data_IF_517555955886
#
_entry.id   IF_517555955886
#
_cell.length_a   1.000
_cell.length_b   1.000
_cell.length_c   1.000
_cell.angle_alpha   90.00
_cell.angle_beta   90.00
_cell.angle_gamma   90.00
#
_symmetry.space_group_name_H-M   'P 1'
#
loop_
_entity.id
_entity.type
_entity.pdbx_description
1 polymer ?
#
# COMPACT_ATOMS: atom_id res chain seq x y z
N UNK A 1 48.29 16.50 -7.70
CA UNK A 1 47.19 15.68 -6.50
C UNK A 1 46.32 14.90 -7.26
N UNK A 2 46.39 13.54 -6.82
CA UNK A 2 46.11 12.54 -7.28
C UNK A 2 44.70 12.43 -6.34
N UNK A 3 43.45 12.74 -7.15
CA UNK A 3 42.20 12.39 -6.17
C UNK A 3 42.41 11.16 -6.57
N UNK A 4 42.12 9.85 -4.70
CA UNK A 4 41.79 8.82 -4.54
C UNK A 4 40.19 8.59 -5.11
N UNK A 5 39.84 7.16 -6.00
CA UNK A 5 38.84 7.56 -6.04
C UNK A 5 37.51 6.70 -5.01
N UNK A 6 36.91 7.12 -4.72
CA UNK A 6 35.76 6.92 -3.43
C UNK A 6 35.28 5.21 -3.69
N UNK A 7 36.27 4.91 -2.58
CA UNK A 7 35.46 3.57 -2.33
C UNK A 7 34.60 3.60 -2.03
N UNK A 8 33.24 3.12 -2.39
CA UNK A 8 32.03 2.77 -1.60
C UNK A 8 31.96 1.47 -1.30
N UNK A 9 31.89 1.49 0.54
CA UNK A 9 31.91 0.76 0.94
C UNK A 9 30.43 -0.15 0.15
N UNK A 10 30.80 -1.90 0.00
CA UNK A 10 29.82 -2.57 -0.40
C UNK A 10 28.41 -2.47 0.49
N UNK A 11 27.17 -2.15 -0.01
CA UNK A 11 26.19 -2.50 0.47
C UNK A 11 25.67 -3.50 1.06
N UNK A 12 25.80 -3.70 2.35
CA UNK A 12 25.32 -5.03 2.68
C UNK A 12 23.77 -5.88 2.76
N UNK A 13 23.37 -4.69 1.92
CA UNK A 13 22.13 -5.13 1.35
C UNK A 13 21.83 -6.64 0.67
N UNK A 14 20.80 -7.46 1.25
CA UNK A 14 20.73 -8.32 0.42
C UNK A 14 20.31 -8.29 -0.95
N UNK A 15 20.56 -9.52 -1.78
CA UNK A 15 20.00 -9.41 -3.19
C UNK A 15 18.21 -9.18 -3.19
N UNK A 16 18.08 -8.49 -4.78
CA UNK A 16 16.55 -8.27 -4.48
C UNK A 16 15.98 -9.56 -4.90
N UNK A 17 14.69 -9.38 -4.26
CA UNK A 17 14.14 -10.46 -4.59
C UNK A 17 13.59 -10.77 -5.91
N UNK A 18 13.26 -11.98 -6.56
CA UNK A 18 12.55 -12.39 -7.97
C UNK A 18 11.62 -12.13 -7.83
N UNK A 19 11.05 -10.56 -8.21
CA UNK A 19 9.27 -10.58 -7.85
C UNK A 19 8.98 -9.57 -8.85
N UNK A 20 7.69 -9.18 -9.90
CA UNK A 20 7.52 -8.69 -10.71
C UNK A 20 7.34 -7.17 -10.36
N UNK A 21 7.75 -5.84 -11.29
CA UNK A 21 7.93 -4.91 -10.69
C UNK A 21 8.99 -3.88 -10.17
N UNK A 22 9.01 -2.79 -9.60
CA UNK A 22 10.20 -2.03 -9.56
C UNK A 22 10.48 -2.87 -7.92
N UNK A 23 11.57 -3.24 -7.42
CA UNK A 23 11.75 -3.38 -5.70
C UNK A 23 13.35 -2.58 -5.18
N UNK A 24 12.85 -1.96 -4.07
CA UNK A 24 13.50 -1.14 -3.72
C UNK A 24 13.62 -1.55 -2.63
N UNK A 25 15.25 -2.22 -2.25
CA UNK A 25 15.75 -2.75 -1.02
C UNK A 25 16.23 -1.21 -0.15
N UNK A 26 16.12 -1.14 0.97
CA UNK A 26 16.75 -0.24 1.73
C UNK A 26 17.00 -0.60 2.98
N UNK A 27 17.74 -0.07 3.53
CA UNK A 27 18.44 -0.60 5.06
C UNK A 27 17.98 -0.62 6.04
N UNK A 28 17.03 0.01 6.15
CA UNK A 28 16.04 -0.16 7.42
C UNK A 28 14.58 -0.40 6.71
N UNK A 29 13.71 -0.41 8.06
CA UNK A 29 12.61 -0.63 7.77
C UNK A 29 11.31 1.26 7.89
N UNK A 30 12.54 1.58 8.63
CA UNK A 30 11.94 3.10 7.92
C UNK A 30 12.52 4.11 7.01
N UNK A 31 13.50 3.92 6.33
CA UNK A 31 13.64 3.98 4.86
C UNK A 31 12.54 3.45 4.02
N UNK A 32 12.60 2.17 3.72
CA UNK A 32 11.41 1.68 3.42
C UNK A 32 10.09 2.46 3.17
N UNK A 33 9.65 2.52 4.49
CA UNK A 33 8.35 3.44 5.16
C UNK A 33 8.35 5.18 4.38
N UNK A 34 9.66 5.29 4.78
CA UNK A 34 9.81 7.05 3.87
C UNK A 34 9.66 7.34 2.42
N UNK A 35 10.62 6.20 1.55
CA UNK A 35 10.37 5.64 0.47
C UNK A 35 8.53 5.86 -0.27
N UNK A 36 8.25 4.84 0.31
CA UNK A 36 6.79 4.15 -0.28
C UNK A 36 6.01 5.72 0.33
N UNK A 37 6.17 6.90 1.42
CA UNK A 37 5.41 7.40 1.95
C UNK A 37 5.92 8.68 0.61
N UNK A 38 6.72 9.22 0.61
CA UNK A 38 7.47 10.40 -0.53
C UNK A 38 6.38 9.50 -2.27
N UNK A 39 6.87 8.02 -2.70
CA UNK A 39 5.94 7.84 -3.85
C UNK A 39 4.22 7.95 -3.76
N UNK A 40 3.85 8.23 -2.41
CA UNK A 40 2.34 8.26 -2.40
C UNK A 40 2.00 9.50 -2.09
N UNK A 41 2.70 10.21 -1.54
CA UNK A 41 2.59 12.05 -1.46
C UNK A 41 2.94 12.94 -3.29
N UNK A 42 3.91 12.25 -4.08
CA UNK A 42 4.36 12.49 -5.04
C UNK A 42 2.80 12.27 -6.09
N UNK A 43 2.46 10.62 -6.07
CA UNK A 43 1.41 10.36 -6.99
C UNK A 43 0.30 11.39 -6.36
N UNK A 44 -0.28 11.52 -5.53
CA UNK A 44 -1.37 12.42 -4.50
C UNK A 44 -1.09 13.86 -5.58
N UNK A 45 -0.14 14.56 -4.98
CA UNK A 45 -0.25 15.67 -5.11
C UNK A 45 -0.25 16.44 -7.10
N UNK A 46 0.19 14.81 -7.80
CA UNK A 46 0.08 15.07 -9.20
C UNK A 46 -0.76 14.58 -9.84
N UNK A 47 -2.55 13.59 -8.79
CA UNK A 47 -3.20 13.60 -9.11
C UNK A 47 -4.40 14.28 -9.09
N UNK A 48 -4.38 15.04 -7.93
CA UNK A 48 -4.90 16.32 -7.23
C UNK A 48 -4.67 17.56 -8.13
N UNK A 49 -3.70 17.81 -8.34
CA UNK A 49 -3.58 19.12 -9.67
C UNK A 49 -4.28 18.48 -11.10
N UNK A 50 -4.09 17.26 -11.06
CA UNK A 50 -4.78 16.85 -12.57
C UNK A 50 -6.35 17.22 -12.66
N UNK A 51 -7.09 16.53 -11.62
CA UNK A 51 -8.06 15.86 -11.45
C UNK A 51 -8.90 16.29 -10.75
N UNK A 52 -8.19 16.85 -9.55
CA UNK A 52 -8.72 17.31 -8.21
C UNK A 52 -9.49 16.12 -7.26
N UNK A 53 -8.94 15.12 -7.31
CA UNK A 53 -9.06 13.90 -6.61
C UNK A 53 -8.19 12.58 -6.62
N UNK A 54 -7.99 12.51 -5.35
CA UNK A 54 -7.19 10.70 -5.20
C UNK A 54 -7.91 9.58 -4.63
N UNK A 55 -7.98 8.65 -5.48
CA UNK A 55 -8.32 7.43 -5.17
C UNK A 55 -7.57 6.56 -4.47
N UNK A 56 -7.44 6.30 -3.44
CA UNK A 56 -6.29 5.54 -2.40
C UNK A 56 -7.30 4.38 -1.40
N UNK A 57 -6.50 3.44 -2.00
CA UNK A 57 -7.03 1.75 -1.29
C UNK A 57 -5.84 1.52 -0.35
N UNK A 58 -6.16 0.93 0.80
CA UNK A 58 -5.55 0.77 1.72
C UNK A 58 -5.98 -0.57 2.48
N UNK A 59 -4.78 -2.04 2.72
CA UNK A 59 -5.45 -2.98 3.25
C UNK A 59 -5.73 -2.69 4.91
N UNK A 60 -6.50 -3.23 5.19
CA UNK A 60 -6.17 -3.59 7.45
C UNK A 60 -5.41 -3.64 7.63
N UNK A 61 -4.40 -3.42 7.09
CA UNK A 61 -3.29 -4.68 7.90
C UNK A 61 -1.95 -3.85 8.75
N UNK A 62 -1.73 -4.35 10.23
CA UNK A 62 -1.29 -4.11 11.23
C UNK A 62 0.06 -3.11 11.14
N UNK A 63 0.91 -3.73 9.89
CA UNK A 63 1.91 -3.95 9.47
C UNK A 63 2.34 -2.22 9.09
N UNK A 64 1.23 -1.82 8.58
CA UNK A 64 0.73 -0.11 7.69
C UNK A 64 0.09 0.13 9.19
N UNK A 65 0.10 0.35 10.12
CA UNK A 65 -0.37 1.01 11.42
C UNK A 65 0.98 2.45 11.53
N UNK A 66 2.24 2.15 10.86
CA UNK A 66 3.33 2.25 11.65
C UNK A 66 3.32 3.24 9.93
N UNK A 67 3.17 3.40 9.04
CA UNK A 67 2.80 3.95 8.13
C UNK A 67 1.93 5.31 8.09
N UNK A 68 0.33 4.75 8.53
CA UNK A 68 -0.45 5.77 9.09
C UNK A 68 0.01 6.64 9.94
N UNK A 69 0.73 6.22 11.42
CA UNK A 69 1.07 7.26 12.41
C UNK A 69 2.65 8.07 11.88
N UNK A 70 2.97 8.00 10.65
CA UNK A 70 4.21 8.02 10.07
C UNK A 70 3.74 9.96 9.35
N UNK A 71 2.03 9.07 8.44
CA UNK A 71 1.91 10.50 7.89
C UNK A 71 0.97 11.13 8.71
N UNK A 72 0.58 11.14 9.78
CA UNK A 72 0.00 12.02 10.90
C UNK A 72 0.99 12.63 11.78
N UNK A 73 2.03 11.95 12.09
CA UNK A 73 3.05 12.96 12.76
C UNK A 73 3.88 13.86 12.28
N UNK A 74 4.82 13.13 10.87
CA UNK A 74 5.67 13.77 10.35
C UNK A 74 5.57 15.13 9.61
N UNK A 75 6.39 16.67 10.02
CA UNK A 75 5.72 17.44 9.83
C UNK A 75 5.98 17.56 7.95
N UNK A 76 6.32 16.94 7.10
CA UNK A 76 6.70 16.56 5.34
C UNK A 76 5.04 16.06 4.79
N UNK A 77 4.88 15.02 5.98
CA UNK A 77 3.80 14.34 5.11
C UNK A 77 2.47 15.17 5.55
N UNK A 78 2.52 16.23 6.49
CA UNK A 78 1.28 16.71 6.64
C UNK A 78 0.80 17.42 5.48
N UNK A 79 1.38 17.38 4.42
CA UNK A 79 0.71 18.37 3.40
C UNK A 79 0.01 17.50 2.18
N UNK A 80 -0.02 16.35 3.21
CA UNK A 80 -0.68 14.80 2.05
C UNK A 80 -1.99 15.45 1.90
N UNK A 81 -2.94 15.99 0.64
CA UNK A 81 -3.75 16.28 0.23
C UNK A 81 -5.38 15.67 0.83
N UNK A 82 -5.15 15.63 2.16
CA UNK A 82 -6.36 14.40 2.64
C UNK A 82 -7.71 15.05 2.19
N UNK A 83 -8.16 16.58 2.01
CA UNK A 83 -9.40 16.52 1.30
C UNK A 83 -9.74 16.70 0.16
N UNK A 84 -8.55 15.87 -0.72
CA UNK A 84 -8.96 15.63 -1.72
C UNK A 84 -8.79 14.12 -2.24
N UNK A 85 -8.34 13.25 -1.24
CA UNK A 85 -8.14 12.19 -1.24
C UNK A 85 -9.81 11.11 -0.67
N UNK A 86 -9.64 10.22 -1.12
CA UNK A 86 -10.91 9.26 -1.00
C UNK A 86 -10.31 8.14 -0.46
N UNK A 87 -10.37 7.45 0.84
CA UNK A 87 -10.51 6.34 1.12
C UNK A 87 -10.73 5.35 0.91
N UNK A 88 -10.23 4.40 0.71
CA UNK A 88 -10.70 3.00 -0.19
C UNK A 88 -10.74 2.45 1.14
N UNK A 89 -10.88 0.93 1.87
CA UNK A 89 -10.66 -0.16 2.40
C UNK A 89 -11.18 -1.53 2.45
N UNK A 90 -10.57 -2.50 2.01
CA UNK A 90 -11.56 -3.95 2.38
C UNK A 90 -11.49 -4.18 4.12
N UNK A 91 -12.92 -4.80 4.68
CA UNK A 91 -12.40 -4.83 6.26
C UNK A 91 -12.55 -6.53 5.68
N UNK A 92 -11.18 -7.41 5.81
CA UNK A 92 -10.94 -8.69 5.46
C UNK A 92 -11.45 -9.03 6.92
N UNK A 93 -11.95 -8.71 7.94
CA UNK A 93 -12.42 -9.51 8.90
C UNK A 93 -13.64 -9.99 8.33
N UNK A 94 -13.89 -10.83 7.62
CA UNK A 94 -14.69 -11.97 7.28
C UNK A 94 -14.90 -13.33 8.34
N UNK A 95 -13.84 -13.79 8.89
CA UNK A 95 -14.30 -15.06 9.89
C UNK A 95 -13.42 -15.76 10.84
N UNK A 96 -12.80 -14.26 11.90
CA UNK A 96 -11.94 -14.51 12.93
C UNK A 96 -13.41 -14.25 13.61
N UNK A 97 -13.95 -15.30 14.60
CA UNK A 97 -14.84 -14.87 16.03
C UNK A 97 -14.02 -14.25 17.51
N UNK A 98 -12.92 -14.01 16.90
CA UNK A 98 -11.61 -13.78 18.09
C UNK A 98 -11.32 -12.37 17.44
N UNK A 99 -11.77 -11.87 16.42
CA UNK A 99 -11.28 -10.03 15.95
C UNK A 99 -11.59 -9.28 17.05
N UNK A 100 -11.12 -8.94 17.77
CA UNK A 100 -11.87 -7.85 18.97
C UNK A 100 -12.25 -6.50 18.64
N UNK A 101 -11.33 -6.19 17.57
CA UNK A 101 -11.80 -4.89 16.56
C UNK A 101 -11.81 -5.35 15.28
N UNK A 102 -12.86 -4.39 14.55
CA UNK A 102 -12.63 -4.23 12.97
C UNK A 102 -11.89 -3.08 12.17
N UNK A 103 -11.48 -3.69 11.28
CA UNK A 103 -10.63 -2.95 10.31
C UNK A 103 -10.74 -1.39 10.08
N UNK A 104 -12.21 -1.24 10.03
CA UNK A 104 -12.53 0.59 10.35
C UNK A 104 -12.47 0.88 11.36
N UNK A 105 -12.40 0.31 12.80
CA UNK A 105 -12.20 0.90 13.76
C UNK A 105 -10.96 1.37 14.00
N UNK A 106 -10.07 0.43 13.69
CA UNK A 106 -8.50 0.72 13.56
C UNK A 106 -8.36 1.71 13.03
N UNK A 107 -8.65 1.73 11.72
CA UNK A 107 -8.45 2.84 10.34
C UNK A 107 -9.41 4.31 11.35
N UNK A 108 -10.20 3.82 11.72
CA UNK A 108 -10.52 4.89 12.46
C UNK A 108 -10.14 6.21 13.36
N UNK A 109 -9.33 5.51 13.97
CA UNK A 109 -8.41 6.04 15.13
C UNK A 109 -7.20 6.33 14.78
N UNK A 110 -6.46 5.33 13.81
CA UNK A 110 -5.14 5.79 13.47
C UNK A 110 -5.34 6.97 12.03
N UNK A 111 -5.95 6.61 10.64
CA UNK A 111 -5.93 6.95 9.73
C UNK A 111 -7.10 8.54 9.73
N UNK A 112 -8.26 8.15 9.50
CA UNK A 112 -9.75 8.75 9.24
C UNK A 112 -9.64 9.97 10.36
N UNK A 113 -9.70 9.56 11.60
CA UNK A 113 -10.05 10.67 12.77
C UNK A 113 -8.62 11.96 12.76
N UNK A 114 -7.41 11.65 12.15
CA UNK A 114 -6.27 12.28 12.71
C UNK A 114 -6.27 13.04 11.05
N UNK A 115 -6.37 12.43 9.66
CA UNK A 115 -6.38 13.13 8.74
C UNK A 115 -7.13 14.24 8.04
N UNK A 116 -8.68 13.85 9.25
CA UNK A 116 -9.62 15.15 9.15
C UNK A 116 -10.38 14.71 7.19
N UNK A 117 -10.30 13.68 7.08
CA UNK A 117 -11.05 13.13 5.90
C UNK A 117 -12.68 13.04 6.29
N UNK A 118 -13.29 13.72 5.51
CA UNK A 118 -14.91 13.47 4.90
C UNK A 118 -15.39 12.27 4.87
N UNK A 119 -16.71 12.62 5.85
CA UNK A 119 -17.39 10.89 6.05
C UNK A 119 -18.01 10.39 4.65
N UNK A 120 -17.75 11.65 3.16
CA UNK A 120 -17.78 10.70 2.69
C UNK A 120 -17.05 10.43 1.39
N UNK A 121 -15.77 10.93 1.84
CA UNK A 121 -14.32 10.41 0.95
C UNK A 121 -13.95 9.08 2.19
N UNK A 122 -14.80 8.35 2.86
CA UNK A 122 -14.41 7.37 3.54
C UNK A 122 -14.98 5.96 3.03
N UNK A 123 -14.65 4.98 2.53
CA UNK A 123 -15.92 4.08 1.01
C UNK A 123 -15.20 2.60 1.87
N UNK A 124 -16.18 1.78 2.56
CA UNK A 124 -15.49 0.37 2.69
C UNK A 124 -15.74 -0.50 1.49
N UNK A 125 -15.05 -1.41 1.05
CA UNK A 125 -15.03 -2.41 -0.26
C UNK A 125 -15.58 -3.53 0.64
N UNK A 126 -16.69 -3.99 0.46
CA UNK A 126 -17.15 -5.31 0.56
C UNK A 126 -16.46 -6.79 0.19
N UNK A 127 -16.02 -7.41 0.68
CA UNK A 127 -15.85 -8.61 0.57
C UNK A 127 -16.34 -9.94 -0.51
N UNK A 128 -18.02 -9.35 -0.64
CA UNK A 128 -18.88 -10.26 -1.66
C UNK A 128 -18.46 -9.33 -3.02
N UNK A 129 -17.94 -10.23 -4.19
CA UNK A 129 -17.56 -9.08 -4.86
C UNK A 129 -18.26 -8.39 -6.02
N UNK A 130 -19.84 -9.11 -6.18
CA UNK A 130 -21.12 -8.21 -6.71
C UNK A 130 -20.74 -7.05 -5.90
N UNK A 131 -21.43 -6.56 -4.78
CA UNK A 131 -21.51 -5.75 -3.73
C UNK A 131 -20.54 -4.75 -4.49
N UNK A 132 -19.18 -5.16 -4.30
CA UNK A 132 -18.01 -4.34 -4.48
C UNK A 132 -17.85 -3.83 -5.61
N UNK A 133 -17.82 -4.23 -6.90
CA UNK A 133 -18.30 -3.89 -8.11
C UNK A 133 -19.07 -2.55 -8.05
N UNK A 134 -20.07 -2.96 -7.24
CA UNK A 134 -21.92 -2.10 -7.78
C UNK A 134 -21.11 -0.93 -6.96
N UNK A 135 -20.99 -1.01 -5.65
CA UNK A 135 -19.78 0.44 -4.74
C UNK A 135 -19.40 1.41 -5.78
N UNK A 136 -18.11 0.26 -5.75
CA UNK A 136 -16.76 0.85 -6.45
C UNK A 136 -17.85 1.73 -7.78
N UNK A 137 -18.43 1.20 -8.80
CA UNK A 137 -18.65 1.38 -10.04
C UNK A 137 -19.67 3.06 -9.60
N UNK A 138 -20.35 2.98 -8.73
CA UNK A 138 -21.54 4.07 -8.05
C UNK A 138 -20.52 5.07 -7.77
N UNK A 139 -19.80 4.91 -7.26
CA UNK A 139 -18.71 6.25 -6.35
C UNK A 139 -17.78 6.52 -7.52
N UNK A 140 -16.93 5.60 -8.31
CA UNK A 140 -15.64 6.14 -9.01
C UNK A 140 -15.63 6.03 -10.41
N UNK A 141 -17.17 5.27 -10.88
CA UNK A 141 -17.94 4.94 -12.24
C UNK A 141 -16.68 4.11 -12.87
N UNK A 142 -16.22 4.54 -13.84
CA UNK A 142 -15.11 3.43 -15.02
C UNK A 142 -13.61 4.31 -14.23
N UNK A 143 -13.23 4.98 -13.83
CA UNK A 143 -11.97 5.66 -13.64
C UNK A 143 -10.85 4.52 -12.28
N UNK A 144 -9.90 4.98 -13.05
CA UNK A 144 -8.88 3.92 -12.11
C UNK A 144 -8.85 4.37 -10.88
N UNK A 145 -8.57 3.41 -9.78
CA UNK A 145 -7.66 3.60 -8.57
C UNK A 145 -6.70 4.47 -8.90
N UNK A 146 -5.47 5.34 -8.06
CA UNK A 146 -4.69 6.66 -8.36
C UNK A 146 -3.54 5.20 -7.94
N UNK A 147 -3.81 5.04 -6.07
CA UNK A 147 -2.74 4.02 -5.60
C UNK A 147 -3.41 3.54 -4.64
N UNK A 148 -2.47 2.23 -3.97
CA UNK A 148 -2.76 1.44 -2.84
C UNK A 148 -1.69 1.31 -2.42
N UNK A 149 -1.97 0.75 -0.93
CA UNK A 149 -1.18 0.32 0.14
C UNK A 149 -1.24 -0.65 0.59
N UNK A 150 0.07 -1.89 0.59
CA UNK A 150 -0.24 -3.30 0.78
C UNK A 150 0.68 -3.59 1.96
N UNK A 151 0.44 -4.60 2.63
CA UNK A 151 1.70 -4.96 3.02
C UNK A 151 1.38 -7.00 3.06
N UNK A 152 2.58 -7.36 3.50
CA UNK A 152 2.41 -8.68 2.93
C UNK A 152 2.63 -9.40 4.66
N UNK A 153 1.74 -10.03 4.67
CA UNK A 153 1.41 -11.62 5.70
C UNK A 153 2.70 -12.10 5.71
N UNK A 154 2.79 -12.64 7.40
CA UNK A 154 3.86 -14.04 7.52
C UNK A 154 3.57 -15.29 6.57
N UNK A 155 2.86 -15.86 6.14
CA UNK A 155 2.33 -16.16 5.69
C UNK A 155 2.69 -16.52 4.09
N UNK A 156 2.76 -15.43 3.11
CA UNK A 156 3.19 -14.62 1.96
C UNK A 156 2.19 -14.05 1.54
N UNK A 157 0.78 -14.58 1.83
CA UNK A 157 0.26 -13.74 1.57
C UNK A 157 -0.21 -12.52 1.30
N UNK A 158 -0.08 -11.65 0.23
CA UNK A 158 -0.09 -10.01 0.08
C UNK A 158 -1.49 -9.72 0.88
N UNK A 159 -2.38 -10.57 1.27
CA UNK A 159 -3.37 -10.45 2.54
C UNK A 159 -4.70 -10.49 1.65
N UNK A 160 -4.88 -11.09 1.93
CA UNK A 160 -7.07 -11.17 1.02
C UNK A 160 -7.17 -10.72 -0.15
N UNK A 161 -6.55 -10.60 -1.61
CA UNK A 161 -6.51 -10.04 -2.48
C UNK A 161 -7.42 -8.96 -2.10
N UNK A 162 -7.25 -7.78 -2.50
CA UNK A 162 -8.17 -6.57 -2.79
C UNK A 162 -8.89 -7.30 -4.16
N UNK A 163 -10.48 -6.84 -3.99
CA UNK A 163 -11.10 -7.85 -5.27
C UNK A 163 -10.27 -7.37 -6.72
N UNK A 164 -10.04 -8.34 -7.05
CA UNK A 164 -9.77 -8.13 -9.02
C UNK A 164 -10.04 -7.09 -9.73
N UNK A 165 -11.65 -6.50 -9.32
CA UNK A 165 -11.63 -5.43 -9.80
C UNK A 165 -11.16 -3.46 -9.82
N UNK A 166 -10.34 -3.92 -8.76
CA UNK A 166 -9.60 -2.91 -8.01
C UNK A 166 -8.35 -2.97 -8.88
N UNK A 167 -7.43 -4.15 -8.51
CA UNK A 167 -6.03 -4.27 -8.93
C UNK A 167 -6.17 -3.98 -10.64
N UNK A 168 -7.03 -4.78 -11.23
CA UNK A 168 -7.11 -4.36 -12.73
C UNK A 168 -7.29 -2.91 -12.88
N UNK A 169 -7.85 -2.04 -11.99
CA UNK A 169 -7.60 -0.61 -12.01
C UNK A 169 -7.04 0.20 -11.53
N UNK A 170 -5.86 -0.43 -11.45
CA UNK A 170 -4.75 0.15 -10.57
C UNK A 170 -3.76 0.98 -11.05
N UNK A 171 -3.45 2.16 -10.91
CA UNK A 171 -1.89 2.99 -11.19
C UNK A 171 -0.94 2.95 -10.83
N UNK A 172 -0.72 2.87 -9.30
CA UNK A 172 0.55 2.56 -8.52
C UNK A 172 -0.66 1.61 -7.89
N UNK A 173 0.91 0.57 -7.35
CA UNK A 173 0.74 -0.55 -6.29
C UNK A 173 2.04 -0.78 -5.37
N UNK A 174 1.60 -0.11 -3.90
CA UNK A 174 2.98 -0.67 -3.06
C UNK A 174 2.65 -1.18 -2.41
N UNK A 175 4.04 -1.95 -2.26
CA UNK A 175 3.74 -3.16 -1.43
C UNK A 175 5.44 -2.77 -0.40
N UNK A 176 4.43 -3.23 0.84
CA UNK A 176 5.68 -2.70 2.19
C UNK A 176 6.06 -4.27 2.69
N UNK A 177 7.13 -4.64 3.08
CA UNK A 177 7.75 -5.24 3.10
C UNK A 177 8.90 -5.10 4.59
N UNK A 178 8.16 -5.35 5.76
CA UNK A 178 9.00 -4.73 6.95
C UNK A 178 9.16 -5.76 7.92
N UNK A 179 10.02 -5.90 8.55
CA UNK A 179 10.09 -6.85 9.91
C UNK A 179 10.53 -8.09 10.10
N UNK A 180 10.26 -9.41 10.46
CA UNK A 180 10.24 -10.69 10.43
C UNK A 180 9.10 -11.44 10.05
N UNK A 181 8.12 -10.95 9.52
CA UNK A 181 6.86 -11.06 9.07
C UNK A 181 6.97 -11.00 7.81
N UNK A 182 7.39 -9.44 7.46
CA UNK A 182 7.62 -9.20 6.03
C UNK A 182 8.22 -10.39 5.57
N UNK A 183 9.76 -10.18 6.00
CA UNK A 183 10.28 -11.44 5.27
C UNK A 183 10.50 -12.67 5.32
N UNK A 184 9.27 -13.17 5.88
CA UNK A 184 8.97 -14.58 5.77
C UNK A 184 7.68 -14.83 4.82
N UNK A 185 7.07 -13.50 4.92
CA UNK A 185 5.61 -13.63 3.64
C UNK A 185 6.58 -13.53 2.54
N UNK A 186 7.59 -12.85 2.53
CA UNK A 186 8.20 -12.39 0.64
C UNK A 186 9.30 -14.14 0.41
N UNK A 187 9.54 -14.45 1.16
CA UNK A 187 10.00 -16.13 0.83
C UNK A 187 9.18 -16.79 0.71
N UNK A 188 7.94 -16.85 1.53
CA UNK A 188 6.36 -17.89 0.82
C UNK A 188 5.84 -17.29 -0.11
N UNK A 189 6.19 -16.17 -1.01
CA UNK A 189 5.38 -15.55 -1.99
C UNK A 189 6.38 -15.87 -3.38
N UNK A 190 7.45 -15.68 -2.73
CA UNK A 190 8.75 -16.30 -4.34
C UNK A 190 8.37 -18.21 -4.23
N UNK A 191 8.51 -18.90 -3.28
CA UNK A 191 7.88 -20.67 -3.26
C UNK A 191 6.43 -20.75 -4.16
N UNK A 192 5.71 -19.35 -4.00
CA UNK A 192 4.69 -20.16 -4.90
C UNK A 192 4.43 -18.43 -5.78
N UNK A 193 5.14 -18.56 -6.65
CA UNK A 193 5.15 -17.64 -7.99
C UNK A 193 4.55 -17.45 -9.04
N UNK A 194 3.64 -19.01 -9.00
CA UNK A 194 2.77 -19.12 -10.26
C UNK A 194 1.74 -18.30 -10.02
N UNK A 195 0.97 -18.18 -8.48
CA UNK A 195 -0.37 -17.67 -8.21
C UNK A 195 -0.01 -16.28 -8.35
N UNK A 196 1.08 -15.59 -7.72
CA UNK A 196 1.19 -14.11 -7.12
C UNK A 196 1.25 -13.61 -8.77
N UNK A 197 2.36 -14.04 -10.08
CA UNK A 197 2.53 -13.84 -11.00
C UNK A 197 1.04 -13.13 -11.88
N UNK A 198 0.60 -14.02 -11.69
CA UNK A 198 -1.08 -14.11 -12.46
C UNK A 198 -2.05 -12.41 -11.83
N UNK A 199 -1.90 -12.42 -10.46
CA UNK A 199 -2.58 -10.92 -9.71
C UNK A 199 -2.05 -9.48 -9.71
N UNK A 200 -0.34 -9.91 -9.36
CA UNK A 200 0.74 -8.34 -9.57
C UNK A 200 0.90 -8.38 -11.17
N UNK A 201 0.70 -8.97 -11.73
CA UNK A 201 1.55 -9.49 -13.30
C UNK A 201 0.53 -8.21 -13.92
N UNK A 202 -0.73 -7.53 -13.76
CA UNK A 202 -1.76 -6.58 -13.83
C UNK A 202 -1.38 -5.41 -13.66
N UNK A 203 -0.58 -4.94 -12.74
CA UNK A 203 -0.38 -4.06 -12.71
C UNK A 203 1.61 -3.66 -12.17
N UNK A 204 2.46 -4.58 -13.22
CA UNK A 204 3.58 -4.02 -13.58
C UNK A 204 3.89 -2.76 -13.89
N UNK A 205 3.69 -2.11 -14.15
CA UNK A 205 4.02 -0.81 -14.80
C UNK A 205 4.08 -0.05 -13.39
N UNK A 206 2.99 -0.06 -12.22
CA UNK A 206 2.90 0.85 -11.23
C UNK A 206 3.14 -0.19 -9.89
N UNK A 207 3.92 -1.41 -10.09
CA UNK A 207 4.02 -2.17 -8.97
C UNK A 207 5.31 -2.06 -8.43
N UNK A 208 5.21 -1.79 -7.42
CA UNK A 208 6.80 -1.25 -6.82
C UNK A 208 6.87 -1.79 -5.30
N UNK A 209 7.33 -2.17 -4.74
CA UNK A 209 8.63 -3.02 -3.57
C UNK A 209 9.24 -2.39 -3.04
N UNK A 210 8.78 -2.37 -1.57
CA UNK A 210 9.36 -1.36 -0.66
C UNK A 210 10.21 -2.56 0.40
N UNK A 211 11.57 -2.60 0.79
CA UNK A 211 11.70 -4.19 1.51
C UNK A 211 12.73 -3.08 2.63
N UNK A 212 13.25 -3.38 3.67
CA UNK A 212 13.58 -2.74 4.49
C UNK A 212 13.21 -3.64 6.10
#
# INVERSE_FOLDING_TARGET
MSEQPFNLEPTDLPDPPDVPGIVNVLGSADEAIDLLLADMLEAADRVVEERGRFDLVVSGDRQLESVWLRMMLDPDLRTFPWHATHLWFSDASGAAEDAVESVHARLQESLILPSGLEADHVHPISNAPTESIASIRADLGEQPFDAAMLAIAADGGVIECLPVVVIERLTLLGILVIGQGGAEGLKALEQNSDQTSDCLGRCQDGLRWYIG
#
